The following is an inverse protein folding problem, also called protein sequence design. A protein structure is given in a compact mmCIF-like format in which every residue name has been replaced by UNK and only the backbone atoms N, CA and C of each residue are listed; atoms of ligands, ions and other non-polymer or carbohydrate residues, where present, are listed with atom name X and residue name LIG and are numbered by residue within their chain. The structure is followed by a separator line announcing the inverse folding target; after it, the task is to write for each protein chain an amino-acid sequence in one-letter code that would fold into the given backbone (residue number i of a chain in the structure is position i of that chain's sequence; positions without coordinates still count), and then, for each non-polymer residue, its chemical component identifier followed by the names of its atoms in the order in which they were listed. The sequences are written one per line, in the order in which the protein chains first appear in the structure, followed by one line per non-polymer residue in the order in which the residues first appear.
data_IF_800765040852
#
_entry.id   IF_800765040852
#
_cell.length_a   1.000
_cell.length_b   1.000
_cell.length_c   1.000
_cell.angle_alpha   90.00
_cell.angle_beta   90.00
_cell.angle_gamma   90.00
#
_symmetry.space_group_name_H-M   'P 1'
#
loop_
_entity.id
_entity.type
_entity.pdbx_description
1 polymer ?
#
# COMPACT_ATOMS: atom_id res chain seq x y z
N UNK A 1 9.34 -6.75 -2.84
CA UNK A 1 8.24 -7.10 -3.88
C UNK A 1 8.37 -8.18 -4.96
N UNK A 2 8.20 -9.01 -4.66
CA UNK A 2 8.15 -10.48 -5.61
C UNK A 2 7.33 -10.02 -6.70
N UNK A 3 6.16 -9.35 -6.83
CA UNK A 3 5.33 -9.20 -7.94
C UNK A 3 3.90 -10.30 -7.52
N UNK A 4 4.30 -10.90 -6.06
CA UNK A 4 2.80 -11.30 -5.90
C UNK A 4 2.24 -10.39 -5.61
N UNK A 5 0.56 -10.65 -6.23
CA UNK A 5 -0.57 -9.84 -5.34
C UNK A 5 -1.01 -10.29 -3.28
N UNK A 6 -0.78 -9.67 -2.83
CA UNK A 6 -1.07 -9.67 -1.25
C UNK A 6 -2.63 -9.84 -0.81
N UNK A 7 -3.50 -8.93 -1.97
CA UNK A 7 -4.59 -9.21 -2.28
C UNK A 7 -5.62 -8.39 -2.58
N UNK A 8 -7.16 -8.63 -2.72
CA UNK A 8 -7.86 -7.96 -3.18
C UNK A 8 -8.76 -7.26 -2.30
N UNK A 9 -9.03 -6.15 -1.46
CA UNK A 9 -9.52 -5.73 -0.77
C UNK A 9 -10.96 -4.91 -1.09
N UNK A 10 -12.44 -5.24 -0.50
CA UNK A 10 -13.69 -4.27 -1.00
C UNK A 10 -13.60 -3.52 0.06
N UNK A 11 -15.06 -2.21 -0.37
CA UNK A 11 -14.88 -1.77 0.79
C UNK A 11 -15.24 -2.17 2.11
N UNK A 12 -14.88 -0.79 3.12
CA UNK A 12 -15.22 -1.74 4.52
C UNK A 12 -14.28 -2.68 5.43
N UNK A 13 -13.02 -3.64 4.33
CA UNK A 13 -12.29 -4.43 4.29
C UNK A 13 -10.93 -3.32 5.16
N UNK A 14 -10.46 -4.24 6.07
CA UNK A 14 -9.16 -3.74 6.78
C UNK A 14 -7.79 -4.47 5.78
N UNK A 15 -6.89 -3.39 5.46
CA UNK A 15 -5.63 -3.63 5.21
C UNK A 15 -4.40 -3.39 6.26
N UNK A 16 -3.61 -4.20 6.19
CA UNK A 16 -2.73 -4.41 7.36
C UNK A 16 -1.57 -4.07 6.08
N UNK A 17 -0.70 -3.16 6.35
CA UNK A 17 0.81 -3.45 5.86
C UNK A 17 2.38 -3.30 6.48
N UNK A 18 3.03 -4.31 6.00
CA UNK A 18 4.41 -4.33 7.17
C UNK A 18 4.93 -2.98 7.00
N UNK A 19 6.23 -2.86 7.63
CA UNK A 19 6.69 -1.54 8.11
C UNK A 19 8.40 -1.48 7.60
N UNK A 20 9.36 -0.74 6.61
CA UNK A 20 10.45 -1.06 6.67
C UNK A 20 10.86 -1.95 5.10
N UNK A 21 12.17 -1.82 5.05
CA UNK A 21 12.91 -2.38 3.40
C UNK A 21 11.60 -2.77 3.04
N UNK A 22 11.25 -4.19 3.90
CA UNK A 22 11.30 -5.69 3.13
C UNK A 22 9.72 -5.57 2.54
N UNK A 23 8.96 -4.31 2.84
CA UNK A 23 7.00 -4.16 3.30
C UNK A 23 6.95 -2.90 1.78
N UNK A 24 7.40 -3.26 0.70
CA UNK A 24 7.68 -2.22 -0.26
C UNK A 24 6.35 -3.35 -1.21
N UNK A 25 5.30 -2.62 -1.47
CA UNK A 25 4.59 -3.01 -2.17
C UNK A 25 3.30 -1.59 -3.12
N UNK A 26 2.73 -1.76 -3.94
CA UNK A 26 1.77 -0.75 -4.49
C UNK A 26 0.53 -1.39 -4.67
N UNK A 27 -0.45 -0.13 -4.12
CA UNK A 27 -1.90 -0.22 -3.89
C UNK A 27 -2.13 0.25 -5.32
N UNK A 28 -3.48 -0.62 -5.43
CA UNK A 28 -4.26 -0.41 -6.82
C UNK A 28 -5.42 -0.03 -6.70
N UNK A 29 -6.24 1.06 -7.45
CA UNK A 29 -7.72 1.36 -7.58
C UNK A 29 -7.91 0.38 -8.95
N UNK A 30 -8.88 -0.79 -8.50
CA UNK A 30 -8.78 -1.68 -9.98
C UNK A 30 -10.67 -1.67 -10.18
N UNK A 31 -10.92 -0.39 -9.43
CA UNK A 31 -12.32 0.17 -10.05
C UNK A 31 -12.32 1.32 -10.76
N UNK A 32 -13.93 1.77 -11.41
CA UNK A 32 -13.79 3.10 -11.84
C UNK A 32 -13.60 4.22 -11.20
N UNK A 33 -14.27 4.13 -10.01
CA UNK A 33 -14.58 5.20 -9.06
C UNK A 33 -13.03 5.65 -8.10
N UNK A 34 -13.34 6.92 -7.35
CA UNK A 34 -12.37 7.59 -6.68
C UNK A 34 -12.30 6.03 -5.24
N UNK A 35 -11.15 5.80 -4.75
CA UNK A 35 -10.84 4.94 -3.52
C UNK A 35 -10.56 6.51 -2.45
N UNK A 36 -11.47 6.25 -1.52
CA UNK A 36 -11.07 6.88 -0.09
C UNK A 36 -10.59 5.75 0.84
N UNK A 37 -9.80 6.17 1.35
CA UNK A 37 -9.46 5.31 2.89
C UNK A 37 -9.22 5.87 4.01
N UNK A 38 -9.35 5.85 5.14
CA UNK A 38 -8.93 5.82 6.29
C UNK A 38 -7.37 5.44 6.71
N UNK A 39 -6.41 6.07 7.38
CA UNK A 39 -4.96 5.38 7.17
C UNK A 39 -4.75 6.04 8.40
N UNK A 40 -4.56 5.03 9.12
CA UNK A 40 -3.94 4.71 10.32
C UNK A 40 -1.79 4.58 10.28
N UNK A 41 -1.11 5.34 10.44
CA UNK A 41 -0.18 5.31 10.93
C UNK A 41 0.79 4.51 12.21
N UNK A 42 1.34 3.53 12.60
CA UNK A 42 2.25 3.52 13.63
C UNK A 42 3.25 2.99 13.81
N UNK A 43 4.21 4.05 13.79
CA UNK A 43 5.66 4.86 13.46
C UNK A 43 6.34 5.49 14.86
N UNK A 44 7.28 5.86 14.88
CA UNK A 44 8.09 6.57 15.85
C UNK A 44 7.90 8.17 15.83
N UNK A 45 7.77 8.75 16.54
CA UNK A 45 7.27 10.80 16.82
C UNK A 45 8.60 10.97 15.69
N UNK A 46 8.03 11.27 14.59
CA UNK A 46 8.76 12.11 13.78
C UNK A 46 9.42 11.75 12.64
N UNK A 47 8.59 10.20 12.15
CA UNK A 47 8.67 9.29 11.05
C UNK A 47 7.65 10.52 10.19
N UNK A 48 7.99 10.13 8.84
CA UNK A 48 7.13 10.40 7.58
C UNK A 48 6.35 9.45 7.57
N UNK A 49 4.72 10.04 7.87
CA UNK A 49 3.58 9.16 7.43
C UNK A 49 3.80 8.05 6.07
N UNK A 50 4.73 8.67 4.93
CA UNK A 50 4.63 7.91 3.90
C UNK A 50 6.32 8.42 2.87
N UNK A 51 6.48 7.13 3.35
CA UNK A 51 7.92 7.40 1.93
C UNK A 51 7.65 6.90 0.52
N UNK A 52 7.63 8.31 -0.50
CA UNK A 52 7.77 7.54 -2.11
C UNK A 52 9.16 6.70 -2.06
N UNK A 53 9.13 5.39 -3.00
CA UNK A 53 9.99 4.38 -3.56
C UNK A 53 9.90 4.31 -4.91
N UNK A 54 10.61 3.66 -5.86
CA UNK A 54 10.38 3.59 -7.07
C UNK A 54 9.69 1.99 -7.21
N UNK A 55 8.96 2.10 -7.97
CA UNK A 55 8.28 0.99 -8.47
C UNK A 55 9.11 -0.19 -9.01
N UNK A 56 8.69 -1.30 -8.16
CA UNK A 56 9.07 -2.46 -8.23
C UNK A 56 9.41 -3.17 -9.73
N UNK A 57 8.73 -2.57 -10.49
CA UNK A 57 9.28 -3.01 -11.65
C UNK A 57 8.08 -4.37 -12.28
N UNK A 58 6.56 -4.64 -11.52
CA UNK A 58 6.30 -5.71 -11.74
C UNK A 58 5.05 -5.70 -13.07
N UNK A 59 4.94 -4.46 -13.53
CA UNK A 59 3.92 -4.08 -14.97
C UNK A 59 2.76 -4.04 -14.38
N UNK A 60 2.43 -3.79 -13.89
CA UNK A 60 1.01 -3.45 -13.01
C UNK A 60 0.74 -1.96 -13.84
N UNK A 61 0.23 -1.94 -14.55
CA UNK A 61 -0.66 -0.46 -15.27
C UNK A 61 -1.57 -0.20 -14.71
#
# INVERSE_FOLDING_TARGET
ADCHEDGVFGEGAAVAEGQGPGHVHVGRNLGTEPVVMWVSYVAPVGTPASADVPDPGCGFA
#
